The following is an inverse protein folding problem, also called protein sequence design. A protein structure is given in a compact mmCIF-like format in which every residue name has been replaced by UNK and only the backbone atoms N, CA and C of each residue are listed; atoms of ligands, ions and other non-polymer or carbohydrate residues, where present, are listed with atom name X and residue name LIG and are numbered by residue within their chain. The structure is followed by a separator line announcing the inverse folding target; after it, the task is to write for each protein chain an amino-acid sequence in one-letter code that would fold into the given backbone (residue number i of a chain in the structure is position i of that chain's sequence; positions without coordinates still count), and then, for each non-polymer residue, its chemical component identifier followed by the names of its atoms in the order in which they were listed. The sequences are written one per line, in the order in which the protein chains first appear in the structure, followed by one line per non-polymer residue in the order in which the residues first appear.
data_IF_015132009466
#
_entry.id   IF_015132009466
#
_cell.length_a   1.000
_cell.length_b   1.000
_cell.length_c   1.000
_cell.angle_alpha   90.00
_cell.angle_beta   90.00
_cell.angle_gamma   90.00
#
_symmetry.space_group_name_H-M   'P 1'
#
loop_
_entity.id
_entity.type
_entity.pdbx_description
1 polymer ?
#
# COMPACT_ATOMS: atom_id res chain seq x y z
N UNK A 1 1.32 12.14 19.66
CA UNK A 1 -0.22 12.24 18.84
C UNK A 1 0.98 12.33 17.23
N UNK A 2 1.58 12.61 16.63
CA UNK A 2 1.93 12.60 15.94
C UNK A 2 2.49 11.67 14.52
N UNK A 3 2.98 10.76 15.35
CA UNK A 3 3.59 9.50 15.01
C UNK A 3 2.34 8.20 14.46
N UNK A 4 1.16 8.85 15.61
CA UNK A 4 -0.24 7.69 15.25
C UNK A 4 -0.75 8.34 14.30
N UNK A 5 -1.05 9.10 13.76
CA UNK A 5 -1.82 10.11 12.90
C UNK A 5 -1.29 9.83 11.30
N UNK A 6 0.59 9.19 11.27
CA UNK A 6 1.20 9.40 9.78
C UNK A 6 0.84 7.57 9.82
N UNK A 7 1.03 6.93 11.08
CA UNK A 7 0.34 5.00 11.14
C UNK A 7 -0.96 4.97 10.18
N UNK A 8 -1.70 5.49 10.83
CA UNK A 8 -3.18 5.84 10.25
C UNK A 8 -3.01 6.17 8.65
N UNK A 9 -2.40 6.90 8.32
CA UNK A 9 -2.54 7.86 6.65
C UNK A 9 -1.07 6.36 5.91
N UNK A 10 -0.16 5.98 6.45
CA UNK A 10 0.43 4.86 5.98
C UNK A 10 -0.28 3.62 5.71
N UNK A 11 -1.11 3.19 6.64
CA UNK A 11 -2.01 1.98 6.61
C UNK A 11 -2.95 2.09 5.32
N UNK A 12 -3.34 3.23 5.62
CA UNK A 12 -4.52 3.35 4.62
C UNK A 12 -4.03 3.70 3.40
N UNK A 13 -2.78 4.35 2.70
CA UNK A 13 -2.12 4.42 1.95
C UNK A 13 -1.96 3.11 1.08
N UNK A 14 -1.50 2.09 2.15
CA UNK A 14 -1.13 0.89 1.79
C UNK A 14 -2.42 -0.18 1.18
N UNK A 15 -3.16 0.11 1.88
CA UNK A 15 -5.01 -0.65 1.61
C UNK A 15 -5.51 0.08 0.34
N UNK A 16 -4.95 1.43 -0.03
CA UNK A 16 -5.47 1.89 -1.58
C UNK A 16 -4.77 1.00 -2.65
N UNK A 17 -3.30 0.78 -2.34
CA UNK A 17 -2.90 0.22 -3.36
C UNK A 17 -3.13 -1.15 -3.40
N UNK A 18 -2.89 -2.26 -2.25
CA UNK A 18 -3.88 -3.25 -2.48
C UNK A 18 -4.90 -3.54 -3.40
N UNK A 19 -5.84 -2.34 -3.40
CA UNK A 19 -7.32 -2.34 -3.97
C UNK A 19 -6.96 -2.17 -5.27
N UNK A 20 -5.54 -0.72 -6.13
CA UNK A 20 -5.42 -0.52 -6.94
C UNK A 20 -4.64 -2.15 -7.58
N UNK A 21 -3.66 -3.06 -6.93
CA UNK A 21 -2.84 -3.78 -7.26
C UNK A 21 -4.55 -5.02 -7.94
N UNK A 22 -5.66 -5.33 -7.11
CA UNK A 22 -6.32 -6.24 -7.64
C UNK A 22 -7.25 -5.92 -8.54
N UNK A 23 -7.50 -4.39 -8.57
CA UNK A 23 -8.06 -4.03 -10.23
C UNK A 23 -7.41 -4.10 -11.54
N UNK A 24 -6.36 -3.67 -10.93
CA UNK A 24 -5.26 -3.47 -12.39
C UNK A 24 -5.06 -5.18 -12.34
N UNK A 25 -4.88 -6.06 -11.76
CA UNK A 25 -4.56 -7.73 -11.98
C UNK A 25 -5.94 -8.16 -12.67
N UNK A 26 -7.37 -7.80 -12.62
CA UNK A 26 -8.83 -8.12 -12.98
C UNK A 26 -8.30 -7.12 -14.16
N UNK A 27 -8.07 -6.11 -14.57
CA UNK A 27 -7.67 -5.25 -16.00
C UNK A 27 -6.56 -6.84 -16.88
N UNK A 28 -5.67 -6.70 -15.97
CA UNK A 28 -4.75 -7.80 -16.88
C UNK A 28 -5.14 -8.74 -17.95
N UNK A 29 -6.10 -9.70 -17.13
CA UNK A 29 -6.45 -10.70 -16.84
C UNK A 29 -7.71 -10.73 -18.03
N UNK A 30 -8.40 -9.34 -18.07
CA UNK A 30 -9.54 -8.83 -19.16
C UNK A 30 -9.16 -9.04 -20.37
N UNK A 31 -9.47 -9.94 -21.48
CA UNK A 31 -9.20 -10.18 -22.87
C UNK A 31 -9.42 -8.81 -23.56
N UNK A 32 -10.43 -8.39 -22.98
CA UNK A 32 -11.02 -6.73 -23.78
C UNK A 32 -9.57 -5.73 -23.53
N UNK A 33 -9.62 -5.83 -22.37
CA UNK A 33 -8.64 -4.69 -22.42
C UNK A 33 -6.92 -5.08 -22.57
N UNK A 34 -6.64 -6.45 -22.48
CA UNK A 34 -5.22 -6.81 -22.79
C UNK A 34 -4.70 -6.76 -23.77
N UNK A 35 -6.12 -6.31 -25.21
CA UNK A 35 -5.56 -6.00 -26.87
C UNK A 35 -5.17 -4.48 -26.61
N UNK A 36 -5.95 -3.77 -25.59
CA UNK A 36 -5.80 -2.03 -25.25
C UNK A 36 -4.65 -1.77 -24.69
N UNK A 37 -4.33 -2.19 -23.85
CA UNK A 37 -3.62 -1.59 -22.59
C UNK A 37 -2.00 -2.64 -22.86
N UNK A 38 -2.13 -3.82 -23.40
CA UNK A 38 -0.87 -4.73 -23.20
C UNK A 38 -0.64 -4.30 -21.87
N UNK A 39 0.36 -4.92 -21.69
CA UNK A 39 0.93 -4.97 -20.47
C UNK A 39 1.46 -3.75 -19.08
N UNK A 40 0.38 -2.85 -19.54
CA UNK A 40 0.80 -1.21 -18.74
C UNK A 40 -0.14 -1.95 -17.35
N UNK A 41 -1.14 -2.67 -17.05
CA UNK A 41 -1.95 -2.92 -15.76
C UNK A 41 -1.01 -3.87 -14.85
N UNK A 42 -0.37 -4.73 -15.75
CA UNK A 42 0.45 -5.30 -14.99
C UNK A 42 1.75 -4.77 -14.43
N UNK A 43 2.59 -3.35 -15.17
CA UNK A 43 3.37 -2.80 -14.33
C UNK A 43 2.79 -1.76 -13.30
N UNK A 44 1.32 -1.63 -13.58
CA UNK A 44 0.63 -0.68 -12.29
C UNK A 44 0.51 -1.39 -11.17
N UNK A 45 0.00 -3.04 -11.73
CA UNK A 45 -0.30 -3.87 -10.19
C UNK A 45 0.68 -4.26 -9.59
N UNK A 46 2.20 -4.40 -9.93
CA UNK A 46 3.98 -4.76 -9.67
C UNK A 46 3.80 -3.63 -8.87
N UNK A 47 3.28 -2.34 -9.61
CA UNK A 47 4.21 -0.90 -8.84
C UNK A 47 2.97 -0.34 -7.39
N UNK A 48 1.80 -0.95 -7.83
CA UNK A 48 1.17 -0.92 -6.69
C UNK A 48 1.54 -1.83 -5.43
N UNK A 49 1.61 -3.03 -5.85
CA UNK A 49 2.06 -3.88 -4.67
C UNK A 49 3.16 -3.79 -4.17
N UNK A 50 4.50 -3.09 -5.08
CA UNK A 50 5.13 -2.52 -4.08
C UNK A 50 5.28 -1.54 -3.37
N UNK A 51 4.71 -0.45 -3.74
CA UNK A 51 4.24 0.47 -2.50
C UNK A 51 3.63 -0.25 -1.41
N UNK A 52 2.43 -0.70 -1.53
CA UNK A 52 1.70 -1.47 -0.67
C UNK A 52 2.80 -2.34 0.52
N UNK A 53 3.35 -2.92 -0.21
CA UNK A 53 4.61 -3.13 1.40
C UNK A 53 5.25 -1.98 1.94
N UNK A 54 5.19 -1.52 0.92
CA UNK A 54 6.46 -0.08 1.05
C UNK A 54 5.94 0.51 2.53
N UNK A 55 4.77 0.95 2.28
CA UNK A 55 3.88 1.71 3.35
C UNK A 55 3.89 1.22 4.62
N UNK A 56 3.05 -0.50 4.38
CA UNK A 56 3.03 -1.24 5.51
C UNK A 56 4.16 -1.54 6.09
N UNK A 57 5.33 -1.84 5.14
CA UNK A 57 6.72 -1.29 6.35
C UNK A 57 6.81 -0.25 7.15
N UNK A 58 6.68 0.58 6.51
CA UNK A 58 7.18 2.49 7.13
C UNK A 58 5.83 2.14 8.40
N UNK A 59 4.43 2.04 8.14
CA UNK A 59 3.75 1.62 9.12
C UNK A 59 4.64 1.40 10.46
N UNK A 60 4.56 -0.54 10.42
CA UNK A 60 5.14 -0.98 11.11
C UNK A 60 6.21 -0.49 12.00
N UNK A 61 7.08 0.15 11.05
CA UNK A 61 8.46 1.01 11.78
C UNK A 61 8.05 1.95 12.63
N UNK A 62 6.59 2.94 12.87
CA UNK A 62 6.73 3.83 13.15
C UNK A 62 6.12 3.30 14.62
N UNK A 63 5.92 2.00 14.31
CA UNK A 63 4.71 1.16 15.73
C UNK A 63 5.86 1.21 16.82
N UNK A 64 6.74 0.62 16.41
CA UNK A 64 8.00 0.01 16.61
C UNK A 64 8.56 1.58 17.34
N UNK A 65 8.59 2.60 16.86
CA UNK A 65 9.52 3.80 17.57
C UNK A 65 8.35 4.44 18.42
N UNK A 66 7.06 4.31 18.65
CA UNK A 66 6.40 4.46 19.31
C UNK A 66 6.94 4.90 21.07
N UNK A 67 6.95 5.49 21.89
CA UNK A 67 7.26 4.80 23.15
C UNK A 67 6.45 4.42 23.51
N UNK A 68 6.76 3.52 24.79
CA UNK A 68 5.88 2.61 25.46
C UNK A 68 5.14 3.36 26.29
N UNK A 69 3.87 3.63 26.30
CA UNK A 69 2.60 4.49 27.33
C UNK A 69 3.28 3.77 28.58
N UNK A 70 4.16 4.08 29.52
CA UNK A 70 4.56 3.21 30.77
C UNK A 70 5.69 4.18 31.35
N UNK A 71 6.43 5.51 31.17
CA UNK A 71 7.78 5.92 31.86
C UNK A 71 7.05 6.83 32.58
N UNK A 72 6.80 7.36 33.71
CA UNK A 72 6.79 8.48 34.19
C UNK A 72 7.60 9.03 34.40
N UNK A 73 7.77 10.07 34.09
CA UNK A 73 8.83 11.58 34.38
C UNK A 73 8.72 12.41 35.89
#
# INVERSE_FOLDING_TARGET
MRSEAWRVVLTGLSLTCVTGTALFLMMAVNPKDAATFGSSPLVYAGGSAALAIAFNRASAWLARRAPSAGEPV
#
